data_IF_513828957171
#
_entry.id   IF_513828957171
#
_cell.length_a   1.000
_cell.length_b   1.000
_cell.length_c   1.000
_cell.angle_alpha   90.00
_cell.angle_beta   90.00
_cell.angle_gamma   90.00
#
_symmetry.space_group_name_H-M   'P 1'
#
loop_
_entity.id
_entity.type
_entity.pdbx_description
1 polymer ?
#
# COMPACT_ATOMS: atom_id res chain seq x y z
N UNK A 1 -4.19 -13.88 -0.58
CA UNK A 1 -4.76 -12.61 -1.34
C UNK A 1 -4.69 -11.33 -0.20
N UNK A 2 -5.14 -10.26 -0.98
CA UNK A 2 -5.52 -9.12 -0.65
C UNK A 2 -7.13 -8.31 0.35
N UNK A 3 -6.83 -7.89 1.15
CA UNK A 3 -8.36 -7.30 1.91
C UNK A 3 -8.00 -6.12 2.21
N UNK A 4 -9.08 -5.23 1.99
CA UNK A 4 -8.96 -3.89 1.93
C UNK A 4 -9.89 -3.33 2.68
N UNK A 5 -9.49 -2.47 3.81
CA UNK A 5 -10.66 -2.07 4.78
C UNK A 5 -10.71 -0.38 4.68
N UNK A 6 -11.45 0.31 5.09
CA UNK A 6 -11.61 1.67 5.05
C UNK A 6 -11.69 1.83 6.69
N UNK A 7 -10.96 2.88 7.01
CA UNK A 7 -11.28 3.28 8.36
C UNK A 7 -11.67 4.56 8.52
N UNK A 8 -12.80 4.83 8.66
CA UNK A 8 -13.88 6.23 8.66
C UNK A 8 -13.17 6.78 9.93
N UNK A 9 -12.67 6.52 10.95
CA UNK A 9 -12.31 7.91 12.14
C UNK A 9 -10.97 7.65 11.78
N UNK A 10 -10.11 7.23 11.08
CA UNK A 10 -8.45 7.84 10.25
C UNK A 10 -8.61 8.28 9.10
N UNK A 11 -9.92 7.80 8.45
CA UNK A 11 -9.94 8.54 7.24
C UNK A 11 -8.63 8.03 6.05
N UNK A 12 -8.41 6.99 6.30
CA UNK A 12 -7.76 5.73 5.67
C UNK A 12 -7.78 4.60 5.26
N UNK A 13 -7.26 4.04 4.40
CA UNK A 13 -6.99 2.64 3.60
C UNK A 13 -5.79 1.47 4.45
N UNK A 14 -6.30 0.60 4.90
CA UNK A 14 -5.47 -0.53 5.38
C UNK A 14 -5.64 -1.62 4.54
N UNK A 15 -4.65 -2.38 4.54
CA UNK A 15 -4.58 -3.74 3.55
C UNK A 15 -4.00 -4.86 4.79
N UNK A 16 -4.73 -6.06 4.44
CA UNK A 16 -4.33 -7.48 5.13
C UNK A 16 -4.00 -8.46 3.85
N UNK A 17 -2.74 -8.86 4.29
CA UNK A 17 -1.95 -9.92 2.93
C UNK A 17 -2.26 -11.51 3.86
N UNK A 18 -2.74 -12.14 2.98
CA UNK A 18 -2.72 -14.02 2.97
C UNK A 18 -2.35 -14.38 2.19
N UNK A 19 -1.63 -15.72 2.34
CA UNK A 19 -1.14 -16.57 1.25
C UNK A 19 -2.53 -17.11 0.82
N UNK A 20 -2.19 -18.03 0.13
CA UNK A 20 -3.11 -18.46 -0.83
C UNK A 20 -4.68 -19.37 0.03
N UNK A 21 -3.75 -19.63 1.32
CA UNK A 21 -4.70 -20.81 1.98
C UNK A 21 -5.54 -19.98 2.91
N UNK A 22 -5.49 -18.83 3.17
CA UNK A 22 -5.94 -17.35 4.04
C UNK A 22 -5.17 -17.56 5.41
N UNK A 23 -3.71 -17.87 5.32
CA UNK A 23 -3.09 -17.92 6.39
C UNK A 23 -2.48 -16.57 6.15
N UNK A 24 -2.38 -15.73 7.70
CA UNK A 24 -2.20 -14.36 7.62
C UNK A 24 -0.74 -14.21 7.52
N UNK A 25 -0.10 -13.45 6.46
CA UNK A 25 1.56 -12.82 6.15
C UNK A 25 1.66 -11.95 7.27
N UNK A 26 0.79 -11.03 7.11
CA UNK A 26 0.62 -8.92 6.93
C UNK A 26 -0.89 -9.04 7.37
N UNK A 27 -1.13 -7.93 8.53
CA UNK A 27 -2.06 -7.54 8.86
C UNK A 27 -2.37 -5.85 9.28
N UNK A 28 -3.07 -5.18 8.89
CA UNK A 28 -3.74 -3.74 9.70
C UNK A 28 -1.77 -2.74 9.04
N UNK A 29 -1.74 -2.91 7.53
CA UNK A 29 -0.76 -2.53 7.07
C UNK A 29 -1.51 -1.09 6.37
N UNK A 30 -1.10 0.22 6.83
CA UNK A 30 -1.85 1.29 5.77
C UNK A 30 -0.99 1.43 4.60
N UNK A 31 -2.11 1.90 3.43
CA UNK A 31 -2.19 2.12 2.40
C UNK A 31 -1.59 3.37 2.51
N UNK A 32 -0.45 4.04 2.04
CA UNK A 32 0.22 5.36 1.84
C UNK A 32 0.86 5.45 0.46
N UNK A 33 0.73 6.26 -0.12
CA UNK A 33 1.35 6.81 -1.39
C UNK A 33 2.87 6.40 -1.04
N UNK A 34 3.55 6.13 -2.69
CA UNK A 34 4.95 6.36 -2.54
C UNK A 34 5.93 5.48 -1.49
N UNK A 35 5.16 4.82 -0.57
CA UNK A 35 5.69 3.79 0.31
C UNK A 35 5.84 2.83 0.64
N UNK A 36 6.77 2.00 0.33
CA UNK A 36 6.72 0.25 0.11
C UNK A 36 5.98 -0.21 1.13
N UNK A 37 5.08 -0.88 1.13
CA UNK A 37 3.74 -1.53 2.64
C UNK A 37 4.51 -2.64 3.04
N UNK A 38 5.25 -3.41 2.00
CA UNK A 38 6.03 -4.42 2.92
C UNK A 38 7.24 -4.20 3.85
N UNK A 39 8.19 -2.86 3.52
CA UNK A 39 9.05 -2.75 4.01
C UNK A 39 9.57 -3.15 5.41
N UNK A 40 8.53 -3.51 6.35
CA UNK A 40 8.51 -4.40 7.23
C UNK A 40 8.41 -5.54 7.93
N UNK A 41 7.99 -6.16 6.39
CA UNK A 41 7.28 -7.55 6.93
C UNK A 41 8.32 -8.61 6.46
N UNK A 42 8.65 -9.24 7.46
CA UNK A 42 9.53 -10.23 7.25
C UNK A 42 9.00 -12.17 7.67
N UNK A 43 8.30 -12.10 6.43
CA UNK A 43 7.91 -13.42 5.84
C UNK A 43 8.17 -14.40 4.63
N UNK A 44 8.66 -15.40 4.93
CA UNK A 44 9.60 -16.28 3.89
C UNK A 44 8.77 -16.64 2.37
N UNK A 45 7.34 -16.49 2.71
CA UNK A 45 6.34 -16.65 1.92
C UNK A 45 5.47 -15.26 0.89
N UNK A 46 6.70 -14.56 1.21
CA UNK A 46 6.41 -13.04 0.41
C UNK A 46 7.10 -13.49 -0.64
N UNK A 47 6.07 -12.94 -1.81
CA UNK A 47 7.02 -12.50 -3.34
C UNK A 47 7.87 -11.51 -3.45
N UNK A 48 8.87 -11.91 -3.98
CA UNK A 48 9.77 -10.95 -4.30
C UNK A 48 10.09 -9.50 -4.52
N UNK A 49 9.95 -9.05 -4.26
CA UNK A 49 9.31 -7.40 -5.01
C UNK A 49 8.69 -6.32 -3.72
N UNK A 50 7.76 -5.18 -4.34
CA UNK A 50 7.76 -4.07 -3.40
C UNK A 50 6.13 -3.97 -3.95
N UNK A 51 5.20 -3.62 -3.51
CA UNK A 51 4.20 -3.15 -3.39
C UNK A 51 3.62 -1.95 -2.97
N UNK A 52 3.62 -1.37 -4.12
CA UNK A 52 2.89 0.28 -3.43
C UNK A 52 1.94 0.96 -3.68
N UNK A 53 1.66 1.83 -3.02
CA UNK A 53 0.32 2.49 -3.68
C UNK A 53 0.75 3.50 -4.35
N UNK A 54 0.42 4.63 -5.98
CA UNK A 54 0.60 5.03 -6.76
C UNK A 54 -0.52 5.81 -7.15
N UNK A 55 -0.22 7.55 -6.78
CA UNK A 55 -1.32 8.59 -6.93
C UNK A 55 -1.11 8.77 -8.88
N UNK A 56 -2.00 8.51 -9.49
CA UNK A 56 -2.03 8.75 -10.82
C UNK A 56 -2.07 9.92 -11.40
N UNK A 57 -2.72 10.67 -10.65
CA UNK A 57 -2.62 12.07 -10.66
C UNK A 57 -1.89 13.41 -10.61
N UNK A 58 -0.40 12.55 -9.52
CA UNK A 58 1.06 13.46 -9.46
C UNK A 58 0.37 14.28 -7.87
N UNK A 59 -0.86 14.50 -8.15
CA UNK A 59 -1.23 16.19 -6.90
C UNK A 59 -1.27 15.71 -5.81
N UNK A 60 -0.05 14.99 -5.34
CA UNK A 60 0.12 15.07 -3.59
C UNK A 60 0.41 16.25 -3.13
N UNK A 61 -0.43 16.76 -1.65
CA UNK A 61 -0.37 17.58 -1.50
C UNK A 61 -0.12 18.00 0.31
N UNK A 62 0.30 17.09 0.70
CA UNK A 62 0.83 16.16 2.17
C UNK A 62 2.22 15.83 2.16
N UNK A 63 3.02 16.15 3.42
CA UNK A 63 4.41 15.69 3.09
C UNK A 63 4.14 14.59 4.18
N UNK A 64 4.94 13.93 3.48
CA UNK A 64 5.22 12.35 4.78
C UNK A 64 6.74 13.18 5.83
N UNK A 65 6.90 12.59 7.00
CA UNK A 65 8.03 12.32 8.21
C UNK A 65 9.32 12.72 7.01
N UNK A 66 9.38 12.39 5.68
CA UNK A 66 10.73 12.27 5.54
C UNK A 66 10.67 13.92 4.50
N UNK A 67 9.50 14.53 4.36
CA UNK A 67 9.04 15.71 3.63
C UNK A 67 8.77 15.12 2.10
N UNK A 68 8.69 14.02 1.74
CA UNK A 68 7.86 13.24 0.19
C UNK A 68 6.13 14.18 0.28
N UNK A 69 6.44 14.34 -0.76
CA UNK A 69 4.89 14.64 -1.34
C UNK A 69 4.24 13.48 -1.35
N UNK A 70 3.23 13.13 -0.53
CA UNK A 70 2.37 11.93 -0.31
C UNK A 70 0.95 12.55 0.01
N UNK A 71 -0.03 11.60 -0.77
CA UNK A 71 -1.45 12.19 -0.53
C UNK A 71 -2.32 10.94 -0.16
N UNK A 72 -3.10 10.56 0.96
CA UNK A 72 -3.22 9.22 0.97
C UNK A 72 -4.89 9.33 0.58
N UNK A 73 -5.44 7.80 -0.30
CA UNK A 73 -6.76 7.63 -0.87
C UNK A 73 -7.62 8.08 0.13
N UNK A 74 -8.67 8.82 -0.29
CA UNK A 74 -10.18 8.64 0.60
C UNK A 74 -11.19 7.36 -0.47
N UNK A 75 -12.21 7.49 0.42
CA UNK A 75 -12.59 6.52 0.90
C UNK A 75 -13.34 5.94 -0.94
N UNK A 76 -13.39 6.57 -1.93
CA UNK A 76 -13.57 6.49 -3.60
C UNK A 76 -12.41 6.50 -3.75
N UNK A 77 -11.35 6.72 -3.69
CA UNK A 77 -10.21 7.07 -4.70
C UNK A 77 -9.47 5.57 -4.98
N UNK A 78 -9.44 4.95 -4.24
CA UNK A 78 -8.78 4.13 -4.25
C UNK A 78 -9.32 2.77 -5.42
N UNK A 79 -8.27 2.44 -6.03
CA UNK A 79 -8.76 1.64 -7.55
C UNK A 79 -9.25 2.85 -8.58
N UNK A 80 -9.25 4.04 -8.45
CA UNK A 80 -9.88 5.18 -9.07
C UNK A 80 -8.68 6.11 -9.63
N UNK A 81 -8.56 6.77 -8.86
CA UNK A 81 -6.99 8.06 -8.89
C UNK A 81 -5.59 6.95 -8.13
N UNK A 82 -5.82 6.19 -7.10
CA UNK A 82 -4.66 5.49 -6.52
C UNK A 82 -4.90 4.15 -6.72
N UNK A 83 -3.71 3.41 -7.54
CA UNK A 83 -3.74 1.85 -7.25
C UNK A 83 -3.19 1.82 -6.96
N UNK A 84 -3.01 0.40 -6.73
CA UNK A 84 -1.96 -0.81 -5.99
C UNK A 84 -0.78 -1.14 -7.18
N UNK A 85 0.43 -1.27 -6.94
CA UNK A 85 1.20 -1.72 -7.66
C UNK A 85 2.70 -2.38 -7.48
N UNK A 86 2.19 -3.83 -7.46
CA UNK A 86 3.62 -4.61 -7.81
C UNK A 86 4.55 -4.24 -8.57
N UNK A 87 5.70 -4.33 -8.21
CA UNK A 87 6.96 -4.27 -9.01
C UNK A 87 7.62 -5.36 -8.32
N UNK A 88 8.20 -6.14 -9.53
CA UNK A 88 9.08 -7.20 -9.36
C UNK A 88 10.37 -6.79 -8.99
N UNK A 89 11.40 -7.30 -8.03
CA UNK A 89 12.73 -7.18 -7.98
C UNK A 89 13.49 -6.55 -8.72
N UNK A 90 13.28 -7.04 -10.01
CA UNK A 90 13.94 -6.53 -11.18
C UNK A 90 13.46 -5.24 -12.36
N UNK A 91 12.65 -4.89 -11.54
CA UNK A 91 12.04 -3.56 -12.26
C UNK A 91 12.46 -2.76 -11.35
N UNK A 92 13.19 -2.75 -10.32
CA UNK A 92 13.77 -1.97 -9.06
C UNK A 92 15.02 -1.40 -8.86
N UNK A 93 15.94 -2.11 -10.51
CA UNK A 93 17.11 -1.93 -11.16
C UNK A 93 17.25 -1.02 -12.12
#
# INVERSE_FOLDING_TARGET
MLFFQYNERLDRWFVDVTDQDENPIASGLRLTTNFPIERFIRDERRPAGVLMVVDQQGAGDDQDVLNQLTRDAGLFELGDRFVLIYFEEAELT
#
